data_IF_554619037052
#
_entry.id   IF_554619037052
#
_cell.length_a   1.000
_cell.length_b   1.000
_cell.length_c   1.000
_cell.angle_alpha   90.00
_cell.angle_beta   90.00
_cell.angle_gamma   90.00
#
_symmetry.space_group_name_H-M   'P 1'
#
loop_
_entity.id
_entity.type
_entity.pdbx_description
1 polymer ?
#
# COMPACT_ATOMS: atom_id res chain seq x y z
N UNK A 1 2.44 16.92 -21.26
CA UNK A 1 1.63 18.58 -21.44
C UNK A 1 1.12 18.22 -22.76
N UNK A 2 -0.18 19.33 -23.39
CA UNK A 2 0.09 19.43 -24.96
C UNK A 2 0.46 20.12 -25.27
N UNK A 3 0.52 20.26 -26.76
CA UNK A 3 1.82 20.99 -27.17
C UNK A 3 0.86 22.58 -27.43
N UNK A 4 -0.42 22.38 -28.34
CA UNK A 4 -1.26 23.62 -28.26
C UNK A 4 -1.64 24.62 -27.11
N UNK A 5 -1.66 24.19 -26.01
CA UNK A 5 -1.72 24.78 -25.00
C UNK A 5 -0.22 25.58 -24.40
N UNK A 6 0.64 25.43 -24.86
CA UNK A 6 1.79 25.68 -24.92
C UNK A 6 2.34 26.91 -25.67
N UNK A 7 1.88 26.48 -27.23
CA UNK A 7 1.73 27.48 -28.57
C UNK A 7 0.58 28.81 -28.10
N UNK A 8 -0.61 28.37 -27.65
CA UNK A 8 -1.29 29.20 -27.54
C UNK A 8 -1.09 30.39 -26.34
N UNK A 9 0.02 29.97 -25.31
CA UNK A 9 0.78 30.61 -24.69
C UNK A 9 1.86 32.01 -24.96
N UNK A 10 2.09 31.55 -26.70
CA UNK A 10 2.88 32.98 -27.31
C UNK A 10 4.54 32.02 -27.33
N UNK A 11 4.55 30.88 -26.50
CA UNK A 11 5.74 30.12 -26.71
C UNK A 11 6.54 29.63 -27.92
N UNK A 12 8.03 29.89 -28.31
CA UNK A 12 8.17 29.13 -29.62
C UNK A 12 8.32 27.88 -29.83
N UNK A 13 7.92 27.94 -31.27
CA UNK A 13 8.33 26.04 -30.79
C UNK A 13 9.96 25.08 -30.39
N UNK A 14 10.73 26.29 -30.23
CA UNK A 14 12.20 25.68 -29.32
C UNK A 14 11.56 25.77 -28.10
N UNK A 15 10.90 26.58 -27.36
CA UNK A 15 10.82 26.47 -26.33
C UNK A 15 9.40 25.12 -25.78
N UNK A 16 8.42 25.75 -26.85
CA UNK A 16 8.01 24.35 -26.33
C UNK A 16 8.43 22.63 -26.36
N UNK A 17 9.20 22.52 -27.64
CA UNK A 17 10.19 21.38 -27.69
C UNK A 17 10.76 20.92 -26.05
N UNK A 18 11.22 22.01 -26.12
CA UNK A 18 11.92 21.71 -24.57
C UNK A 18 11.17 21.20 -23.42
N UNK A 19 10.12 22.27 -23.20
CA UNK A 19 9.60 21.74 -22.22
C UNK A 19 8.67 20.36 -22.32
N UNK A 20 8.19 20.13 -23.42
CA UNK A 20 7.79 18.71 -23.81
C UNK A 20 8.62 17.46 -23.70
N UNK A 21 9.72 17.71 -23.93
CA UNK A 21 11.10 17.06 -23.20
C UNK A 21 10.79 16.64 -22.03
N UNK A 22 11.81 17.70 -21.10
CA UNK A 22 11.53 17.53 -19.59
C UNK A 22 10.47 16.91 -19.39
N UNK A 23 9.23 16.79 -19.48
CA UNK A 23 7.70 16.78 -19.47
C UNK A 23 7.84 15.29 -19.30
N UNK A 24 8.46 14.74 -20.75
CA UNK A 24 8.74 13.77 -21.30
C UNK A 24 9.60 12.64 -20.29
N UNK A 25 10.31 13.15 -19.40
CA UNK A 25 11.54 12.68 -18.98
C UNK A 25 10.97 12.31 -17.32
N UNK A 26 10.16 13.43 -17.16
CA UNK A 26 9.49 13.93 -15.71
C UNK A 26 8.65 12.61 -15.51
N UNK A 27 7.64 12.46 -16.63
CA UNK A 27 6.58 11.66 -16.12
C UNK A 27 7.17 9.44 -16.84
N UNK A 28 8.76 10.07 -17.17
CA UNK A 28 9.03 9.06 -17.62
C UNK A 28 9.99 8.40 -15.81
N UNK A 29 10.30 8.96 -15.12
CA UNK A 29 10.80 8.92 -14.02
C UNK A 29 9.54 8.57 -12.88
N UNK A 30 8.37 9.28 -12.96
CA UNK A 30 7.71 8.95 -12.06
C UNK A 30 6.68 7.85 -12.85
N UNK A 31 6.65 7.23 -13.93
CA UNK A 31 5.90 5.93 -14.15
C UNK A 31 7.04 4.87 -13.65
N UNK A 32 8.30 5.32 -13.60
CA UNK A 32 9.58 4.04 -13.21
C UNK A 32 9.26 3.71 -11.43
N UNK A 33 8.90 5.45 -10.70
CA UNK A 33 8.89 4.88 -9.34
C UNK A 33 8.05 4.74 -9.25
N UNK A 34 6.64 4.78 -9.58
CA UNK A 34 5.14 4.00 -9.43
C UNK A 34 5.26 2.08 -9.76
N UNK A 35 5.93 1.84 -11.20
CA UNK A 35 6.36 0.53 -11.22
C UNK A 35 7.19 -0.09 -10.38
N UNK A 36 8.09 0.69 -9.67
CA UNK A 36 8.41 0.17 -7.97
C UNK A 36 8.13 0.26 -7.04
N UNK A 37 7.34 0.79 -6.91
CA UNK A 37 6.01 1.30 -5.35
C UNK A 37 5.31 -0.10 -5.82
N UNK A 38 4.62 -0.33 -7.18
CA UNK A 38 3.63 -1.70 -7.46
C UNK A 38 4.68 -2.99 -6.75
N UNK A 39 6.24 -2.89 -7.36
CA UNK A 39 7.07 -4.24 -7.36
C UNK A 39 7.09 -4.50 -5.47
N UNK A 40 7.53 -3.10 -5.20
CA UNK A 40 7.39 -3.33 -3.48
C UNK A 40 6.17 -3.91 -2.81
N UNK A 41 5.29 -3.17 -3.19
CA UNK A 41 3.54 -3.44 -2.46
C UNK A 41 3.50 -5.16 -2.91
N UNK A 42 3.77 -5.69 -3.87
CA UNK A 42 3.72 -6.91 -4.52
C UNK A 42 4.51 -8.18 -3.15
N UNK A 43 5.60 -7.67 -2.83
CA UNK A 43 6.55 -8.03 -2.11
C UNK A 43 5.93 -7.87 -0.24
N UNK A 44 5.49 -7.03 -0.37
CA UNK A 44 5.09 -6.50 1.25
C UNK A 44 3.53 -7.99 1.70
N UNK A 45 3.04 -7.54 0.11
CA UNK A 45 1.77 -8.63 0.10
C UNK A 45 2.04 -9.96 0.33
N UNK A 46 3.09 -10.40 -0.15
CA UNK A 46 3.76 -12.02 -0.28
C UNK A 46 4.29 -11.85 1.63
N UNK A 47 4.77 -11.07 2.15
CA UNK A 47 5.73 -11.02 3.02
C UNK A 47 4.33 -11.12 4.18
N UNK A 48 3.54 -10.31 3.97
CA UNK A 48 2.47 -10.94 5.28
C UNK A 48 1.70 -11.79 5.22
N UNK A 49 1.10 -12.40 3.71
CA UNK A 49 0.99 -13.67 3.34
C UNK A 49 1.80 -14.80 4.28
N UNK A 50 3.10 -14.74 4.25
CA UNK A 50 3.77 -15.60 5.07
C UNK A 50 4.20 -15.81 6.39
N UNK A 51 3.77 -14.18 6.89
CA UNK A 51 3.85 -14.03 8.75
C UNK A 51 2.56 -14.53 8.83
N UNK A 52 1.12 -14.06 8.37
CA UNK A 52 0.28 -14.51 8.52
C UNK A 52 -0.19 -16.52 8.85
N UNK A 53 0.65 -17.30 7.66
CA UNK A 53 1.01 -18.41 7.73
C UNK A 53 2.01 -19.51 8.60
N UNK A 54 2.75 -18.34 9.16
CA UNK A 54 3.41 -18.55 10.50
C UNK A 54 2.94 -18.65 11.52
N UNK A 55 2.11 -17.42 12.07
CA UNK A 55 1.18 -17.58 13.06
C UNK A 55 0.32 -19.01 13.19
N UNK A 56 0.21 -18.78 12.12
CA UNK A 56 -0.95 -20.25 11.99
C UNK A 56 -0.69 -21.81 12.33
N UNK A 57 0.92 -21.62 11.90
CA UNK A 57 0.98 -22.82 12.43
C UNK A 57 1.78 -23.15 14.37
N UNK A 58 2.16 -21.62 14.09
CA UNK A 58 2.69 -21.09 16.06
C UNK A 58 1.08 -21.38 16.91
N UNK A 59 0.21 -20.99 16.30
CA UNK A 59 -1.22 -21.69 16.86
C UNK A 59 -1.70 -22.70 17.29
N UNK A 60 -1.37 -23.77 16.34
CA UNK A 60 -1.39 -25.06 16.13
C UNK A 60 -0.31 -25.73 17.17
N UNK A 61 0.77 -25.16 17.17
CA UNK A 61 1.81 -25.80 18.02
C UNK A 61 1.79 -25.27 19.51
N UNK A 62 0.95 -23.96 19.64
CA UNK A 62 0.32 -23.36 20.81
C UNK A 62 -0.49 -24.27 21.27
N UNK A 63 -1.86 -24.92 20.92
CA UNK A 63 -2.91 -25.93 20.56
C UNK A 63 -2.25 -27.23 21.15
N UNK A 64 -1.16 -27.82 20.30
CA UNK A 64 -0.24 -29.30 20.72
C UNK A 64 0.26 -29.09 21.88
N UNK A 65 0.55 -28.21 22.30
CA UNK A 65 1.53 -27.96 23.75
C UNK A 65 0.07 -27.66 25.52
N UNK A 66 -1.07 -27.01 24.72
CA UNK A 66 -2.21 -26.97 25.31
C UNK A 66 -2.68 -28.41 25.87
N UNK A 67 -2.50 -29.22 25.19
CA UNK A 67 -2.73 -30.85 25.40
C UNK A 67 -1.97 -32.03 25.48
N UNK A 68 -0.07 -31.32 26.00
CA UNK A 68 0.34 -31.81 26.55
C UNK A 68 0.67 -31.85 28.21
N UNK A 69 0.67 -32.66 28.64
CA UNK A 69 -0.09 -33.63 29.78
C UNK A 69 1.05 -32.89 31.47
N UNK A 70 1.88 -31.81 31.15
CA UNK A 70 2.19 -30.94 32.35
C UNK A 70 2.19 -29.43 32.89
N UNK A 71 1.11 -29.22 33.54
CA UNK A 71 0.96 -27.87 34.21
C UNK A 71 -0.25 -27.23 32.73
N UNK A 72 -1.29 -28.18 33.14
CA UNK A 72 -2.59 -27.95 32.29
C UNK A 72 -3.73 -26.25 32.50
N UNK A 73 -3.05 -25.91 33.39
CA UNK A 73 -4.03 -24.48 33.40
C UNK A 73 -3.58 -23.48 33.27
N UNK A 74 -1.96 -23.72 33.52
CA UNK A 74 -0.87 -22.60 33.13
C UNK A 74 -1.05 -22.58 31.78
N UNK A 75 -0.88 -23.73 31.00
CA UNK A 75 -0.53 -23.45 29.74
C UNK A 75 -2.16 -23.41 28.56
N UNK A 76 -3.55 -23.65 29.39
CA UNK A 76 -4.33 -23.11 28.99
C UNK A 76 -4.98 -21.51 28.85
N UNK A 77 -4.15 -21.00 29.76
CA UNK A 77 -4.24 -19.75 30.25
C UNK A 77 -3.42 -18.76 29.22
N UNK A 78 -2.08 -19.52 29.10
CA UNK A 78 -1.01 -18.67 27.70
C UNK A 78 -1.68 -18.97 26.65
N UNK A 79 -2.79 -20.06 26.22
CA UNK A 79 -2.88 -20.47 24.60
C UNK A 79 -3.80 -19.49 24.49
N UNK A 80 -5.57 -19.48 25.39
CA UNK A 80 -6.40 -18.38 25.32
C UNK A 80 -5.46 -16.50 24.73
N UNK A 81 -4.32 -16.59 26.01
CA UNK A 81 -3.96 -14.98 25.44
C UNK A 81 -3.19 -15.29 23.93
N UNK A 82 -2.11 -16.34 23.22
CA UNK A 82 -2.16 -16.38 22.46
C UNK A 82 -2.62 -16.35 21.69
N UNK A 83 -3.83 -16.98 21.27
CA UNK A 83 -5.10 -17.01 19.94
C UNK A 83 -5.78 -15.47 20.03
N UNK A 84 -5.61 -14.93 21.45
CA UNK A 84 -6.37 -13.33 21.32
C UNK A 84 -5.18 -12.24 20.81
N UNK A 85 -4.15 -12.75 20.83
CA UNK A 85 -3.22 -11.82 20.28
C UNK A 85 -2.99 -12.28 18.93
N UNK A 86 -3.31 -13.08 18.36
CA UNK A 86 -2.98 -13.53 16.84
C UNK A 86 -4.36 -13.13 16.14
N UNK A 87 -5.43 -12.96 16.66
CA UNK A 87 -6.52 -12.72 15.75
C UNK A 87 -6.11 -11.09 16.19
N UNK A 88 -5.70 -10.30 17.08
CA UNK A 88 -5.91 -8.59 17.42
C UNK A 88 -4.48 -8.69 15.92
N UNK A 89 -3.69 -9.06 15.98
CA UNK A 89 -2.16 -8.79 14.74
C UNK A 89 -3.24 -9.50 13.24
N UNK A 90 -3.71 -10.40 13.24
CA UNK A 90 -4.10 -10.59 11.78
C UNK A 90 -5.49 -9.42 11.68
N UNK A 91 -6.30 -8.85 12.43
CA UNK A 91 -6.81 -7.68 11.71
C UNK A 91 -6.24 -6.24 12.08
N UNK A 92 -5.04 -6.32 12.74
CA UNK A 92 -4.67 -4.78 12.20
C UNK A 92 -3.67 -4.91 10.91
N UNK A 93 -3.48 -5.94 10.66
CA UNK A 93 -2.48 -6.32 9.63
C UNK A 93 -3.08 -6.16 8.24
N UNK A 94 -4.77 -6.78 8.39
CA UNK A 94 -5.86 -6.73 7.69
C UNK A 94 -5.93 -5.13 7.22
N UNK A 95 -5.92 -4.05 8.58
CA UNK A 95 -6.23 -3.37 8.14
C UNK A 95 -5.43 -2.26 7.92
N UNK A 96 -4.27 -2.17 7.93
CA UNK A 96 -2.27 -2.13 7.48
C UNK A 96 -2.93 -1.86 5.95
N UNK A 97 -2.86 -3.26 5.92
CA UNK A 97 -2.93 -3.60 4.18
C UNK A 97 -4.10 -2.84 3.30
N UNK A 98 -5.11 -2.78 4.26
CA UNK A 98 -6.02 -2.30 3.28
C UNK A 98 -5.81 0.10 3.01
N UNK A 99 -5.51 -0.08 4.27
CA UNK A 99 -4.69 1.81 4.06
C UNK A 99 -3.74 1.93 3.65
N UNK A 100 -2.78 0.83 3.53
CA UNK A 100 -1.37 0.87 2.29
C UNK A 100 -2.05 1.08 1.07
N UNK A 101 -3.13 -0.21 0.56
CA UNK A 101 -3.97 0.15 -1.20
C UNK A 101 -4.04 0.94 -0.91
N UNK A 102 -4.90 1.50 -0.30
CA UNK A 102 -5.53 3.09 -0.22
C UNK A 102 -4.90 4.08 -0.73
N UNK A 103 -4.28 4.43 0.23
CA UNK A 103 -2.67 5.24 0.15
C UNK A 103 -2.13 5.30 -1.33
N UNK A 104 -1.93 3.95 -1.78
CA UNK A 104 -0.81 3.64 -2.98
C UNK A 104 -1.88 3.86 -4.40
N UNK A 105 -3.23 3.90 -3.93
CA UNK A 105 -4.09 4.09 -5.03
C UNK A 105 -4.60 5.54 -5.39
N UNK A 106 -4.44 6.40 -4.26
CA UNK A 106 -5.02 7.80 -4.03
C UNK A 106 -3.48 8.03 -4.69
N UNK A 107 -2.65 7.77 -3.99
CA UNK A 107 -0.86 8.82 -4.75
C UNK A 107 -1.29 8.42 -6.43
N UNK A 108 -1.22 7.32 -7.19
CA UNK A 108 -0.93 7.06 -7.96
C UNK A 108 -2.61 7.81 -9.24
N UNK A 109 -3.62 8.00 -8.30
CA UNK A 109 -4.80 8.96 -8.87
C UNK A 109 -4.05 10.58 -8.83
N UNK A 110 -3.60 10.70 -7.74
CA UNK A 110 -3.00 12.46 -7.74
C UNK A 110 -2.03 12.61 -8.70
N UNK A 111 -1.13 11.43 -8.94
CA UNK A 111 0.02 11.77 -9.90
C UNK A 111 -0.90 11.97 -11.33
N UNK A 112 -1.48 10.92 -11.66
CA UNK A 112 -2.12 10.81 -12.97
C UNK A 112 -2.99 12.00 -13.13
N UNK A 113 -3.28 12.64 -11.99
CA UNK A 113 -3.67 14.25 -11.88
C UNK A 113 -3.49 15.26 -12.33
N UNK A 114 -1.58 14.90 -12.47
CA UNK A 114 -0.63 16.01 -12.34
C UNK A 114 -0.71 17.23 -11.09
N UNK A 115 -0.78 16.18 -10.22
CA UNK A 115 -0.75 17.07 -8.51
C UNK A 115 1.22 17.22 -8.82
N UNK A 116 1.09 18.64 -8.33
CA UNK A 116 2.64 18.71 -8.16
C UNK A 116 3.40 18.38 -6.88
N UNK A 117 2.82 17.53 -5.85
CA UNK A 117 3.40 16.79 -4.80
C UNK A 117 2.02 16.24 -4.03
N UNK A 118 1.76 14.92 -4.69
CA UNK A 118 1.30 14.32 -4.51
C UNK A 118 1.45 13.95 -2.52
N UNK A 119 2.46 13.68 -1.99
CA UNK A 119 2.55 13.31 -0.49
C UNK A 119 2.19 14.61 0.03
N UNK A 120 2.29 16.09 -0.55
CA UNK A 120 1.84 16.84 0.45
C UNK A 120 0.40 17.08 0.36
N UNK A 121 -0.15 16.85 -0.45
CA UNK A 121 -2.05 16.53 -0.86
C UNK A 121 -2.58 15.55 -0.44
N UNK A 122 -2.14 14.62 0.10
CA UNK A 122 -2.44 13.24 0.56
C UNK A 122 -2.85 13.71 2.12
N UNK A 123 -2.68 14.31 3.07
CA UNK A 123 -3.20 14.74 4.52
C UNK A 123 -4.41 15.61 4.05
N UNK A 124 -4.48 16.35 3.21
CA UNK A 124 -5.89 16.88 3.17
C UNK A 124 -6.72 16.25 2.74
N UNK A 125 -6.92 14.78 2.25
CA UNK A 125 -7.78 13.96 2.00
C UNK A 125 -8.28 13.20 2.87
N UNK A 126 -9.93 13.50 3.12
CA UNK A 126 -10.58 12.23 4.09
C UNK A 126 -10.54 11.05 3.29
N UNK A 127 -9.70 10.20 4.17
CA UNK A 127 -9.71 8.55 3.53
C UNK A 127 -10.28 7.36 4.70
N UNK A 128 -10.92 8.14 5.19
CA UNK A 128 -11.81 7.22 6.30
C UNK A 128 -12.84 6.51 5.85
N UNK A 129 -13.68 6.17 4.65
CA UNK A 129 -14.32 5.59 4.12
C UNK A 129 -13.96 5.29 3.11
N UNK A 130 -13.06 5.55 2.50
CA UNK A 130 -12.32 5.17 1.23
C UNK A 130 -12.59 3.40 1.07
N UNK A 131 -12.45 3.21 0.07
CA UNK A 131 -12.75 1.72 -0.80
C UNK A 131 -11.94 1.53 -2.11
N UNK A 132 -11.28 0.36 -2.17
CA UNK A 132 -10.91 0.32 -3.46
C UNK A 132 -11.78 -0.43 -4.41
N UNK A 133 -12.00 0.23 -5.44
CA UNK A 133 -13.01 -0.19 -6.83
C UNK A 133 -12.25 -1.84 -7.47
N UNK A 134 -13.21 -2.74 -7.78
CA UNK A 134 -12.58 -4.10 -8.63
C UNK A 134 -11.07 -3.84 -9.27
N UNK A 135 -11.22 -2.79 -9.86
CA UNK A 135 -10.22 -2.21 -11.13
C UNK A 135 -8.99 -2.03 -9.63
N UNK A 136 -8.80 -1.93 -8.31
CA UNK A 136 -7.67 -1.13 -8.01
C UNK A 136 -7.60 -0.12 -7.69
N UNK A 137 -8.59 1.09 -8.60
CA UNK A 137 -9.06 2.39 -8.14
C UNK A 137 -9.91 2.27 -6.95
N UNK A 138 -9.37 4.22 -6.61
CA UNK A 138 -9.94 4.93 -5.22
C UNK A 138 -10.99 5.74 -5.57
#
# INVERSE_FOLDING_TARGET
MKRQFLEEMGLTKEQVDKILDENSQDIGKAKGEVTKLQADLDTAKKEVENLTSQLGDRDQQLKDLKNSTDDVEGLKTKIAQLEDENKNAAEAHKTEIKQLKINSAVEAALVSAKAKNAKAVMPFLNLDDAELSDDGTV
#
